data_IF_190260822682
#
_entry.id   IF_190260822682
#
_cell.length_a   1.000
_cell.length_b   1.000
_cell.length_c   1.000
_cell.angle_alpha   90.00
_cell.angle_beta   90.00
_cell.angle_gamma   90.00
#
_symmetry.space_group_name_H-M   'P 1'
#
loop_
_entity.id
_entity.type
_entity.pdbx_description
1 polymer ?
2 non-polymer ?
3 non-polymer ?
4 non-polymer ?
5 water ?
#
# COMPACT_ATOMS: atom_id res chain seq x y z
N UNK A 3 -0.42 10.59 -19.22
CA UNK A 3 -0.06 11.68 -18.26
C UNK A 3 0.03 11.15 -16.82
N UNK A 4 -0.98 11.39 -16.00
CA UNK A 4 -1.04 10.83 -14.65
C UNK A 4 -1.15 9.30 -14.74
N UNK A 5 -0.56 8.61 -13.78
CA UNK A 5 -0.55 7.15 -13.77
C UNK A 5 -1.90 6.61 -13.29
N UNK A 6 -2.08 5.30 -13.38
CA UNK A 6 -3.26 4.63 -12.85
C UNK A 6 -3.24 4.58 -11.34
N UNK A 7 -4.38 4.26 -10.76
CA UNK A 7 -4.53 4.23 -9.32
C UNK A 7 -5.13 2.93 -8.84
N UNK A 8 -5.06 2.71 -7.54
CA UNK A 8 -5.55 1.48 -6.94
C UNK A 8 -6.27 1.74 -5.63
N UNK A 9 -7.36 1.02 -5.44
CA UNK A 9 -8.12 1.12 -4.22
C UNK A 9 -8.31 -0.32 -3.73
N UNK A 10 -7.97 -0.55 -2.47
CA UNK A 10 -7.80 -1.91 -2.00
C UNK A 10 -8.61 -2.22 -0.76
N UNK A 11 -8.90 -3.51 -0.60
CA UNK A 11 -9.55 -3.99 0.61
C UNK A 11 -9.19 -5.43 0.87
N UNK A 12 -9.28 -5.82 2.12
CA UNK A 12 -8.94 -7.18 2.52
C UNK A 12 -9.78 -7.59 3.72
N UNK A 13 -10.15 -8.87 3.76
CA UNK A 13 -10.86 -9.41 4.91
C UNK A 13 -10.15 -10.68 5.34
N UNK A 14 -9.96 -10.84 6.64
CA UNK A 14 -9.20 -11.97 7.16
C UNK A 14 -9.88 -12.62 8.37
N UNK A 15 -10.01 -13.94 8.33
CA UNK A 15 -10.60 -14.69 9.45
C UNK A 15 -9.70 -15.85 9.84
N UNK A 16 -9.19 -15.84 11.07
CA UNK A 16 -8.43 -16.96 11.60
C UNK A 16 -9.38 -18.13 11.86
N UNK A 17 -8.82 -19.34 11.94
CA UNK A 17 -9.60 -20.54 12.26
C UNK A 17 -10.11 -20.48 13.69
N UNK A 18 -11.42 -20.38 13.87
CA UNK A 18 -11.99 -20.02 15.17
C UNK A 18 -11.24 -18.80 15.69
N UNK A 19 -11.13 -17.80 14.82
CA UNK A 19 -10.18 -16.68 14.99
C UNK A 19 -10.41 -15.79 16.20
N UNK A 20 -9.61 -15.96 17.26
CA UNK A 20 -8.50 -16.91 17.32
C UNK A 20 -7.16 -16.23 17.13
N UNK A 21 -6.16 -16.74 17.85
CA UNK A 21 -4.84 -16.11 17.92
C UNK A 21 -4.07 -16.12 16.59
N UNK A 22 -4.09 -17.26 15.89
CA UNK A 22 -3.23 -17.43 14.71
C UNK A 22 -3.89 -18.13 13.52
N UNK A 23 -3.24 -17.95 12.37
CA UNK A 23 -3.69 -18.49 11.09
C UNK A 23 -2.46 -18.75 10.21
N UNK A 24 -2.46 -19.84 9.47
CA UNK A 24 -1.39 -20.13 8.51
C UNK A 24 -1.37 -19.11 7.39
N UNK A 25 -2.54 -18.58 7.03
CA UNK A 25 -2.68 -17.58 5.97
C UNK A 25 -2.12 -16.20 6.33
N UNK A 26 -1.48 -15.57 5.35
CA UNK A 26 -1.04 -14.18 5.48
C UNK A 26 -1.25 -13.46 4.16
N UNK A 27 -1.42 -12.15 4.23
CA UNK A 27 -1.41 -11.35 3.02
C UNK A 27 -0.62 -10.07 3.24
N UNK A 28 -0.21 -9.47 2.14
CA UNK A 28 0.49 -8.20 2.20
C UNK A 28 0.21 -7.41 0.94
N UNK A 29 0.50 -6.13 1.00
CA UNK A 29 0.49 -5.30 -0.17
C UNK A 29 1.62 -4.30 -0.07
N UNK A 30 2.07 -3.81 -1.21
CA UNK A 30 2.91 -2.63 -1.20
C UNK A 30 2.61 -1.78 -2.42
N UNK A 31 2.89 -0.49 -2.28
CA UNK A 31 2.75 0.42 -3.38
C UNK A 31 3.98 1.31 -3.45
N UNK A 32 4.68 1.24 -4.57
CA UNK A 32 5.67 2.24 -4.92
C UNK A 32 4.91 3.33 -5.65
N UNK A 33 4.77 4.49 -5.02
CA UNK A 33 3.92 5.55 -5.54
C UNK A 33 4.04 5.81 -7.03
N UNK A 34 2.91 5.68 -7.73
CA UNK A 34 2.79 5.95 -9.18
C UNK A 34 3.45 4.94 -10.09
N UNK A 35 4.14 3.93 -9.54
CA UNK A 35 4.85 2.95 -10.36
C UNK A 35 4.29 1.52 -10.28
N UNK A 36 4.07 1.02 -9.06
CA UNK A 36 3.94 -0.40 -8.83
C UNK A 36 2.98 -0.68 -7.70
N UNK A 37 2.10 -1.65 -7.90
CA UNK A 37 1.29 -2.20 -6.80
C UNK A 37 1.42 -3.70 -6.81
N UNK A 38 1.68 -4.28 -5.64
CA UNK A 38 1.75 -5.74 -5.47
C UNK A 38 0.85 -6.20 -4.32
N UNK A 39 0.20 -7.36 -4.49
CA UNK A 39 -0.59 -8.02 -3.44
C UNK A 39 -0.26 -9.50 -3.42
N UNK A 40 -0.07 -10.05 -2.21
CA UNK A 40 0.35 -11.43 -2.03
C UNK A 40 -0.51 -12.14 -0.98
N UNK A 41 -0.89 -13.38 -1.27
CA UNK A 41 -1.52 -14.25 -0.28
C UNK A 41 -0.68 -15.53 -0.20
N UNK A 42 -0.46 -16.02 1.02
CA UNK A 42 0.29 -17.25 1.24
C UNK A 42 -0.39 -18.15 2.24
N UNK A 43 -0.19 -19.46 2.05
CA UNK A 43 -0.73 -20.48 2.95
C UNK A 43 0.40 -21.02 3.82
N UNK A 44 0.19 -20.99 5.13
CA UNK A 44 1.21 -21.39 6.12
C UNK A 44 2.27 -22.36 5.64
N UNK A 50 7.98 -14.21 8.04
CA UNK A 50 8.51 -14.03 6.69
C UNK A 50 7.52 -13.27 5.81
N UNK A 51 7.47 -11.96 5.99
CA UNK A 51 6.58 -11.11 5.22
C UNK A 51 6.98 -11.08 3.75
N UNK A 52 5.99 -10.92 2.87
CA UNK A 52 6.23 -10.86 1.42
C UNK A 52 7.04 -9.63 0.98
N UNK A 53 6.86 -8.53 1.72
CA UNK A 53 7.52 -7.27 1.44
C UNK A 53 8.14 -6.77 2.72
N UNK A 54 9.17 -5.95 2.58
CA UNK A 54 9.93 -5.42 3.72
C UNK A 54 10.56 -4.07 3.36
N UNK A 55 11.00 -3.33 4.37
CA UNK A 55 11.72 -2.10 4.14
C UNK A 55 13.02 -2.41 3.42
N UNK A 56 13.58 -1.40 2.78
CA UNK A 56 14.89 -1.55 2.14
C UNK A 56 16.01 -1.56 3.17
N UNK A 57 17.24 -1.75 2.69
CA UNK A 57 18.39 -2.03 3.54
C UNK A 57 18.66 -0.97 4.59
N UNK A 58 18.60 0.29 4.21
CA UNK A 58 18.95 1.36 5.16
C UNK A 58 17.77 1.66 6.09
N UNK A 59 16.57 1.74 5.53
CA UNK A 59 15.36 1.90 6.33
C UNK A 59 15.25 0.76 7.34
N UNK A 60 15.76 -0.41 6.99
CA UNK A 60 15.72 -1.56 7.90
C UNK A 60 16.52 -1.31 9.18
N UNK A 61 17.74 -0.81 9.06
CA UNK A 61 18.54 -0.50 10.23
C UNK A 61 17.86 0.58 11.07
N UNK A 62 17.30 1.60 10.40
CA UNK A 62 16.66 2.72 11.09
C UNK A 62 15.39 2.21 11.75
N UNK A 63 14.66 1.36 11.03
CA UNK A 63 13.45 0.76 11.57
C UNK A 63 13.75 -0.05 12.84
N UNK A 64 14.84 -0.79 12.83
CA UNK A 64 15.23 -1.60 13.98
C UNK A 64 15.52 -0.73 15.20
N UNK A 65 16.20 0.39 14.97
CA UNK A 65 16.55 1.33 16.04
C UNK A 65 15.29 1.93 16.67
N UNK A 66 14.34 2.34 15.83
CA UNK A 66 13.03 2.78 16.33
C UNK A 66 12.42 1.73 17.24
N UNK A 67 12.38 0.48 16.73
CA UNK A 67 11.77 -0.65 17.43
C UNK A 67 12.54 -1.10 18.67
N UNK A 68 13.79 -0.65 18.82
CA UNK A 68 14.48 -0.84 20.08
C UNK A 68 13.65 -0.22 21.19
N UNK A 69 13.30 1.06 21.00
CA UNK A 69 12.64 1.84 22.04
C UNK A 69 13.64 2.65 22.85
N UNK A 70 14.91 2.60 22.47
CA UNK A 70 15.99 3.32 23.17
C UNK A 70 15.62 4.80 23.35
N UNK A 71 16.38 5.46 24.22
CA UNK A 71 16.12 6.86 24.56
C UNK A 71 16.18 7.76 23.33
N UNK A 72 15.23 8.69 23.21
CA UNK A 72 15.18 9.62 22.07
C UNK A 72 16.53 10.26 21.79
N UNK A 73 17.15 10.81 22.82
CA UNK A 73 18.44 11.47 22.69
C UNK A 73 19.49 10.59 22.00
N UNK A 74 19.61 9.36 22.42
CA UNK A 74 20.68 8.52 21.89
C UNK A 74 20.32 7.94 20.51
N UNK A 75 19.04 7.62 20.31
CA UNK A 75 18.55 7.11 19.02
C UNK A 75 18.78 8.11 17.89
N UNK A 76 18.49 9.38 18.18
CA UNK A 76 18.79 10.46 17.26
C UNK A 76 20.29 10.49 16.97
N UNK A 77 21.07 10.37 18.03
CA UNK A 77 22.51 10.40 17.92
C UNK A 77 23.00 9.19 17.12
N UNK A 78 22.35 8.04 17.31
CA UNK A 78 22.88 6.82 16.70
C UNK A 78 22.45 6.72 15.25
N UNK A 79 21.22 7.18 14.97
CA UNK A 79 20.74 7.27 13.58
C UNK A 79 21.58 8.24 12.76
N UNK A 80 21.91 9.38 13.34
CA UNK A 80 22.83 10.31 12.66
C UNK A 80 24.09 9.60 12.21
N UNK A 81 24.81 9.01 13.16
CA UNK A 81 26.06 8.30 12.84
C UNK A 81 25.87 7.29 11.72
N UNK A 82 24.74 6.61 11.74
CA UNK A 82 24.39 5.70 10.66
C UNK A 82 24.22 6.44 9.32
N UNK A 83 23.49 7.55 9.32
CA UNK A 83 23.23 8.31 8.10
C UNK A 83 24.50 8.96 7.55
N UNK A 84 25.41 9.34 8.44
CA UNK A 84 26.67 9.96 8.01
C UNK A 84 27.64 8.94 7.39
N UNK A 85 27.18 7.71 7.12
CA UNK A 85 27.98 6.69 6.42
C UNK A 85 27.23 6.13 5.20
N UNK A 86 26.50 7.00 4.49
CA UNK A 86 25.74 6.60 3.31
C UNK A 86 26.55 6.77 2.04
N UNK A 91 24.18 10.41 0.14
CA UNK A 91 23.05 10.90 0.92
C UNK A 91 21.81 10.05 0.65
N UNK A 92 20.92 9.98 1.65
CA UNK A 92 19.63 9.32 1.52
C UNK A 92 18.52 10.34 1.25
N UNK A 93 18.89 11.60 1.04
CA UNK A 93 17.91 12.66 0.88
C UNK A 93 17.19 12.89 2.22
N UNK A 94 15.88 13.08 2.17
CA UNK A 94 15.05 13.20 3.37
C UNK A 94 14.30 11.89 3.52
N UNK A 95 13.71 11.69 4.70
CA UNK A 95 12.90 10.52 5.01
C UNK A 95 11.81 10.94 5.96
N UNK A 96 10.57 10.69 5.58
CA UNK A 96 9.44 10.81 6.49
C UNK A 96 8.86 9.40 6.56
N UNK A 97 9.00 8.74 7.71
CA UNK A 97 8.56 7.35 7.87
C UNK A 97 7.55 7.19 9.01
N UNK A 98 6.37 6.69 8.69
CA UNK A 98 5.34 6.37 9.67
C UNK A 98 5.09 4.87 9.72
N UNK A 99 5.11 4.28 10.92
CA UNK A 99 4.89 2.85 11.07
C UNK A 99 3.78 2.56 12.06
N UNK A 100 2.66 2.03 11.59
CA UNK A 100 1.51 1.79 12.46
C UNK A 100 1.39 0.31 12.77
N UNK A 101 1.21 0.00 14.05
CA UNK A 101 0.93 -1.34 14.55
C UNK A 101 -0.57 -1.58 14.44
N UNK A 102 -0.99 -2.51 13.58
CA UNK A 102 -2.43 -2.69 13.34
C UNK A 102 -3.13 -3.39 14.49
N UNK A 103 -2.37 -3.89 15.45
CA UNK A 103 -2.99 -4.58 16.58
C UNK A 103 -3.53 -3.60 17.64
N UNK A 104 -2.73 -2.59 18.01
CA UNK A 104 -3.16 -1.61 19.02
C UNK A 104 -3.15 -0.14 18.54
N UNK A 105 -2.91 0.05 17.24
CA UNK A 105 -2.95 1.36 16.62
C UNK A 105 -1.88 2.34 17.14
N UNK A 106 -0.85 1.84 17.81
CA UNK A 106 0.27 2.68 18.22
C UNK A 106 1.05 3.02 16.97
N UNK A 107 1.78 4.12 17.00
CA UNK A 107 2.51 4.60 15.84
C UNK A 107 3.89 5.12 16.21
N UNK A 108 4.87 4.71 15.42
CA UNK A 108 6.22 5.23 15.49
C UNK A 108 6.55 6.09 14.27
N UNK A 109 7.13 7.27 14.49
CA UNK A 109 7.57 8.16 13.41
C UNK A 109 9.06 8.37 13.43
N UNK A 110 9.68 8.27 12.26
CA UNK A 110 11.08 8.57 12.10
C UNK A 110 11.13 9.64 11.02
N UNK A 111 11.61 10.82 11.40
CA UNK A 111 11.78 11.91 10.46
C UNK A 111 13.25 12.19 10.36
N UNK A 112 13.72 12.29 9.12
CA UNK A 112 15.09 12.72 8.84
C UNK A 112 14.99 13.83 7.85
N UNK A 113 15.49 15.00 8.21
CA UNK A 113 15.46 16.13 7.31
C UNK A 113 14.11 16.81 7.26
N UNK A 114 13.39 16.83 8.38
CA UNK A 114 12.06 17.44 8.47
C UNK A 114 11.00 16.84 7.54
N UNK A 115 9.93 17.62 7.32
CA UNK A 115 8.68 17.10 6.77
C UNK A 115 7.66 18.21 6.60
N UNK A 116 6.88 18.50 7.67
CA UNK A 116 6.52 17.71 8.86
C UNK A 116 5.18 16.99 8.67
N UNK A 117 4.51 16.58 9.76
CA UNK A 117 3.21 15.86 9.61
C UNK A 117 2.21 16.16 10.70
N UNK A 118 0.96 15.81 10.44
CA UNK A 118 -0.16 16.20 11.29
C UNK A 118 -1.17 15.07 11.46
N UNK A 119 -1.86 15.12 12.59
CA UNK A 119 -2.92 14.17 12.92
C UNK A 119 -4.19 14.95 13.21
N UNK A 120 -5.29 14.52 12.64
CA UNK A 120 -6.55 15.19 12.89
C UNK A 120 -7.44 14.24 13.68
N UNK A 121 -7.75 14.63 14.92
CA UNK A 121 -8.59 13.85 15.83
C UNK A 121 -9.86 14.65 16.14
N UNK A 122 -10.96 14.21 15.52
CA UNK A 122 -12.21 14.97 15.54
C UNK A 122 -11.97 16.32 14.91
N UNK A 123 -12.17 17.38 15.69
CA UNK A 123 -12.00 18.75 15.24
C UNK A 123 -10.60 19.28 15.55
N UNK A 124 -9.78 18.46 16.19
CA UNK A 124 -8.44 18.89 16.57
C UNK A 124 -7.41 18.49 15.52
N UNK A 125 -6.34 19.27 15.40
CA UNK A 125 -5.24 18.98 14.50
C UNK A 125 -3.94 19.34 15.20
N UNK A 126 -3.08 18.35 15.42
CA UNK A 126 -1.80 18.56 16.11
C UNK A 126 -0.65 18.13 15.21
N UNK A 127 0.47 18.84 15.29
CA UNK A 127 1.66 18.48 14.55
C UNK A 127 2.36 17.33 15.25
N UNK A 128 3.07 16.52 14.48
CA UNK A 128 3.77 15.37 15.02
C UNK A 128 5.19 15.78 15.36
N UNK A 129 5.42 15.95 16.66
CA UNK A 129 6.71 16.37 17.18
C UNK A 129 6.97 15.72 18.52
N UNK A 130 8.26 15.58 18.86
CA UNK A 130 8.67 14.97 20.12
C UNK A 130 8.57 15.99 21.26
N UNK A 131 7.87 15.60 22.33
CA UNK A 131 7.63 16.46 23.52
C UNK A 131 8.69 17.53 23.79
N UNK A 137 21.91 19.55 21.55
CA UNK A 137 23.21 19.27 20.94
C UNK A 137 23.10 19.25 19.41
N UNK A 138 24.18 18.83 18.76
CA UNK A 138 24.24 18.73 17.30
C UNK A 138 23.32 17.61 16.81
N UNK A 139 22.43 17.97 15.90
CA UNK A 139 21.58 17.02 15.19
C UNK A 139 21.86 17.18 13.70
N UNK A 140 22.94 16.55 13.25
CA UNK A 140 23.54 16.79 11.93
C UNK A 140 22.56 16.69 10.78
N UNK A 141 21.73 15.64 10.81
CA UNK A 141 20.82 15.35 9.70
C UNK A 141 19.38 15.74 10.03
N UNK A 142 19.20 16.46 11.14
CA UNK A 142 17.89 16.94 11.56
C UNK A 142 16.90 15.78 11.80
N UNK A 143 17.34 14.83 12.61
CA UNK A 143 16.57 13.63 12.91
C UNK A 143 15.58 13.82 14.06
N UNK A 144 14.35 13.36 13.87
CA UNK A 144 13.38 13.26 14.95
C UNK A 144 12.83 11.86 15.04
N UNK A 145 12.52 11.44 16.26
CA UNK A 145 11.89 10.16 16.55
C UNK A 145 10.73 10.44 17.49
N UNK A 146 9.55 9.91 17.16
CA UNK A 146 8.33 10.20 17.89
C UNK A 146 7.47 8.93 17.98
N UNK A 147 6.68 8.85 19.05
CA UNK A 147 5.70 7.78 19.25
C UNK A 147 4.35 8.39 19.58
N UNK A 148 3.28 7.80 19.10
CA UNK A 148 1.95 8.28 19.45
C UNK A 148 0.99 7.13 19.50
N UNK A 149 -0.10 7.34 20.21
CA UNK A 149 -1.16 6.38 20.28
C UNK A 149 -2.31 6.92 19.43
N UNK A 150 -2.56 6.27 18.30
CA UNK A 150 -3.65 6.69 17.43
C UNK A 150 -4.96 6.07 17.89
N UNK A 151 -6.05 6.49 17.27
CA UNK A 151 -7.39 6.06 17.63
C UNK A 151 -8.26 5.94 16.41
N UNK A 152 -9.22 5.02 16.46
CA UNK A 152 -10.18 4.87 15.37
C UNK A 152 -10.70 6.27 14.99
N UNK A 153 -10.67 6.58 13.69
CA UNK A 153 -11.12 7.89 13.20
C UNK A 153 -10.03 8.93 13.01
N UNK A 154 -8.85 8.67 13.57
CA UNK A 154 -7.71 9.57 13.35
C UNK A 154 -7.34 9.64 11.88
N UNK A 155 -6.85 10.80 11.48
CA UNK A 155 -6.33 11.02 10.14
C UNK A 155 -4.92 11.51 10.22
N UNK A 156 -4.02 10.68 9.73
CA UNK A 156 -2.60 10.97 9.69
C UNK A 156 -2.33 11.52 8.30
N UNK A 157 -1.71 12.68 8.23
CA UNK A 157 -1.37 13.32 6.97
C UNK A 157 0.13 13.59 6.88
N UNK A 158 0.76 13.05 5.84
CA UNK A 158 2.17 13.25 5.56
C UNK A 158 2.34 14.03 4.25
N UNK A 159 3.41 14.82 4.16
CA UNK A 159 3.66 15.63 2.99
C UNK A 159 5.11 16.05 2.81
N UNK A 160 5.51 16.31 1.57
CA UNK A 160 6.86 16.75 1.25
C UNK A 160 6.98 18.27 1.35
N UNK A 161 8.18 18.81 1.13
CA UNK A 161 8.41 20.27 1.20
C UNK A 161 7.46 21.06 0.30
N UNK A 162 7.28 20.60 -0.94
CA UNK A 162 6.52 21.33 -1.94
C UNK A 162 5.06 21.58 -1.66
N UNK A 163 4.44 20.70 -0.87
CA UNK A 163 3.08 20.95 -0.43
C UNK A 163 3.08 21.86 0.77
N UNK A 164 3.87 21.49 1.77
CA UNK A 164 3.77 22.15 3.06
C UNK A 164 4.31 23.58 3.07
N UNK A 165 5.45 23.78 2.41
CA UNK A 165 6.01 25.10 2.18
C UNK A 165 5.52 25.71 0.84
N UNK A 166 4.48 25.11 0.27
CA UNK A 166 3.92 25.54 -1.01
C UNK A 166 3.22 26.88 -1.03
N UNK A 167 2.28 27.13 -0.08
CA UNK A 167 1.45 28.36 -0.12
C UNK A 167 2.29 29.62 -0.23
N UNK A 168 1.84 30.55 -1.08
CA UNK A 168 2.71 31.59 -1.62
C UNK A 168 3.23 32.60 -0.61
N UNK A 169 2.34 33.28 0.10
CA UNK A 169 2.77 34.35 1.01
C UNK A 169 2.22 34.09 2.41
N UNK A 170 2.67 32.98 2.96
CA UNK A 170 2.22 32.49 4.27
C UNK A 170 3.41 32.43 5.25
N UNK A 171 3.27 33.15 6.37
CA UNK A 171 4.35 33.25 7.35
C UNK A 171 4.43 31.97 8.18
N UNK A 172 3.29 31.59 8.74
CA UNK A 172 3.19 30.40 9.54
C UNK A 172 2.53 29.25 8.75
N UNK A 173 3.38 28.40 8.18
CA UNK A 173 2.90 27.24 7.43
C UNK A 173 2.13 26.25 8.32
N UNK A 174 2.64 26.02 9.53
CA UNK A 174 1.96 25.16 10.51
C UNK A 174 0.48 25.54 10.63
N UNK A 175 0.24 26.83 10.82
CA UNK A 175 -1.10 27.32 11.06
C UNK A 175 -1.98 27.19 9.82
N UNK A 176 -1.40 27.49 8.66
CA UNK A 176 -2.10 27.34 7.38
C UNK A 176 -2.60 25.91 7.17
N UNK A 177 -1.75 24.93 7.44
CA UNK A 177 -2.14 23.54 7.22
C UNK A 177 -3.21 23.06 8.22
N UNK A 178 -3.07 23.43 9.50
CA UNK A 178 -4.06 23.07 10.52
C UNK A 178 -5.42 23.62 10.13
N UNK A 179 -5.46 24.92 9.86
CA UNK A 179 -6.71 25.59 9.50
C UNK A 179 -7.34 24.88 8.31
N UNK A 180 -6.54 24.56 7.30
CA UNK A 180 -7.07 23.87 6.13
C UNK A 180 -7.56 22.46 6.45
N UNK A 181 -6.82 21.71 7.25
CA UNK A 181 -7.25 20.36 7.66
C UNK A 181 -8.47 20.39 8.56
N UNK A 182 -8.53 21.36 9.46
CA UNK A 182 -9.72 21.53 10.30
C UNK A 182 -10.97 21.75 9.43
N UNK A 183 -10.79 22.35 8.26
CA UNK A 183 -11.90 22.60 7.35
C UNK A 183 -12.29 21.50 6.39
N UNK A 184 -11.56 20.38 6.41
CA UNK A 184 -11.90 19.22 5.58
C UNK A 184 -13.29 18.67 5.94
N UNK A 185 -14.23 18.77 5.01
CA UNK A 185 -15.59 18.24 5.19
C UNK A 185 -15.67 16.90 4.48
N UNK A 186 -14.92 15.93 5.00
CA UNK A 186 -14.92 14.53 4.53
C UNK A 186 -14.02 13.65 5.41
N UNK A 187 -14.23 12.33 5.40
CA UNK A 187 -13.31 11.43 6.09
C UNK A 187 -12.58 10.49 5.11
N UNK A 188 -12.58 10.81 3.82
CA UNK A 188 -12.03 9.89 2.82
C UNK A 188 -10.59 10.25 2.49
N UNK A 189 -9.65 9.35 2.79
CA UNK A 189 -8.25 9.66 2.53
C UNK A 189 -7.91 10.21 1.13
N UNK A 190 -8.42 9.60 0.06
CA UNK A 190 -8.07 10.10 -1.27
C UNK A 190 -8.60 11.51 -1.54
N UNK A 191 -9.82 11.81 -1.10
CA UNK A 191 -10.35 13.16 -1.22
C UNK A 191 -9.50 14.18 -0.47
N UNK A 192 -9.10 13.85 0.75
CA UNK A 192 -8.31 14.76 1.56
C UNK A 192 -7.00 15.09 0.83
N UNK A 193 -6.34 14.04 0.33
CA UNK A 193 -5.07 14.21 -0.38
C UNK A 193 -5.25 15.14 -1.56
N UNK A 194 -6.31 14.92 -2.32
CA UNK A 194 -6.52 15.70 -3.54
C UNK A 194 -6.88 17.14 -3.18
N UNK A 195 -7.72 17.30 -2.16
CA UNK A 195 -8.14 18.63 -1.69
C UNK A 195 -6.94 19.47 -1.21
N UNK A 196 -6.07 18.88 -0.41
CA UNK A 196 -4.89 19.58 0.10
C UNK A 196 -3.92 19.96 -1.01
N UNK A 197 -3.85 19.11 -2.03
CA UNK A 197 -2.99 19.36 -3.18
C UNK A 197 -3.53 20.56 -3.95
N UNK A 198 -4.85 20.56 -4.15
CA UNK A 198 -5.52 21.62 -4.90
C UNK A 198 -5.33 22.96 -4.21
N UNK A 199 -5.57 23.01 -2.90
CA UNK A 199 -5.46 24.26 -2.15
C UNK A 199 -4.07 24.88 -2.26
N UNK A 200 -3.04 24.05 -2.27
CA UNK A 200 -1.68 24.54 -2.42
C UNK A 200 -1.41 25.01 -3.85
N UNK A 201 -1.85 24.22 -4.84
CA UNK A 201 -1.59 24.57 -6.24
C UNK A 201 -2.26 25.91 -6.63
N UNK A 202 -3.43 26.20 -6.07
CA UNK A 202 -4.19 27.38 -6.44
C UNK A 202 -3.65 28.67 -5.84
N UNK A 203 -2.84 28.58 -4.78
CA UNK A 203 -2.22 29.75 -4.18
C UNK A 203 -1.13 30.28 -5.07
N UNK A 204 -0.58 29.39 -5.89
CA UNK A 204 0.18 29.77 -7.05
C UNK A 204 -0.88 29.65 -8.13
N UNK A 205 -0.54 29.56 -9.40
CA UNK A 205 -1.63 29.53 -10.38
C UNK A 205 -1.47 28.41 -11.38
N UNK A 206 -1.66 27.19 -10.87
CA UNK A 206 -1.30 25.99 -11.61
C UNK A 206 0.21 25.84 -11.67
N UNK A 207 0.91 26.73 -10.97
CA UNK A 207 2.37 26.73 -10.98
C UNK A 207 2.88 25.82 -9.87
N UNK A 208 3.85 24.98 -10.21
CA UNK A 208 4.33 23.92 -9.33
C UNK A 208 5.85 24.05 -9.23
N UNK A 209 6.31 24.84 -8.28
CA UNK A 209 7.74 25.17 -8.17
C UNK A 209 8.57 23.98 -7.72
N UNK A 210 8.06 23.23 -6.74
CA UNK A 210 8.74 22.06 -6.22
C UNK A 210 7.85 20.84 -6.45
N UNK A 211 8.43 19.65 -6.29
CA UNK A 211 7.65 18.41 -6.31
C UNK A 211 6.74 18.42 -5.11
N UNK A 212 5.50 17.98 -5.31
CA UNK A 212 4.50 17.98 -4.26
C UNK A 212 3.97 16.57 -4.02
N UNK A 213 4.14 16.06 -2.80
CA UNK A 213 3.56 14.77 -2.41
C UNK A 213 2.81 14.86 -1.08
N UNK A 214 1.58 14.35 -1.06
CA UNK A 214 0.83 14.20 0.19
C UNK A 214 0.29 12.75 0.37
N UNK A 215 0.44 12.20 1.57
CA UNK A 215 -0.11 10.87 1.90
C UNK A 215 -1.03 10.99 3.12
N UNK A 216 -2.23 10.43 3.00
CA UNK A 216 -3.22 10.48 4.05
C UNK A 216 -3.56 9.06 4.51
N UNK A 217 -3.54 8.84 5.81
CA UNK A 217 -3.89 7.56 6.37
C UNK A 217 -4.97 7.73 7.41
N UNK A 218 -6.03 6.93 7.33
CA UNK A 218 -7.09 6.92 8.33
C UNK A 218 -7.07 5.59 9.08
N UNK A 219 -7.24 5.67 10.40
CA UNK A 219 -7.30 4.47 11.25
C UNK A 219 -8.76 4.04 11.48
N UNK A 220 -9.07 2.78 11.16
CA UNK A 220 -10.42 2.29 11.31
C UNK A 220 -10.44 1.10 12.26
N UNK A 221 -11.56 0.95 12.99
CA UNK A 221 -11.86 -0.27 13.72
C UNK A 221 -12.22 -1.33 12.69
N UNK A 222 -11.49 -2.45 12.69
CA UNK A 222 -11.93 -3.64 11.94
C UNK A 222 -12.98 -4.36 12.77
N UNK A 223 -14.24 -4.26 12.35
CA UNK A 223 -15.31 -4.95 13.05
C UNK A 223 -16.50 -5.19 12.12
N UNK A 224 -16.29 -6.04 11.08
CA UNK A 224 -17.36 -6.39 10.17
C UNK A 224 -18.39 -7.35 10.82
N UNK A 225 -19.37 -7.77 10.03
CA UNK A 225 -20.42 -8.67 10.51
C UNK A 225 -20.01 -10.13 10.37
N UNK A 226 -19.19 -10.61 11.33
CA UNK A 226 -18.79 -12.02 11.44
C UNK A 226 -17.62 -12.17 12.42
N UNK B 5 -8.02 -5.92 15.82
CA UNK B 5 -7.01 -5.42 14.84
C UNK B 5 -7.57 -4.27 14.01
N UNK B 6 -6.90 -3.13 14.04
CA UNK B 6 -7.33 -1.95 13.29
C UNK B 6 -7.05 -2.13 11.80
N UNK B 7 -7.80 -1.42 10.98
CA UNK B 7 -7.52 -1.33 9.56
C UNK B 7 -6.99 0.06 9.31
N UNK B 8 -6.37 0.25 8.16
CA UNK B 8 -6.10 1.61 7.68
C UNK B 8 -6.70 1.77 6.31
N UNK B 9 -7.18 2.98 6.06
CA UNK B 9 -7.65 3.40 4.75
C UNK B 9 -6.69 4.48 4.33
N UNK B 10 -6.14 4.39 3.12
CA UNK B 10 -5.12 5.32 2.67
C UNK B 10 -5.47 6.04 1.37
N UNK B 11 -4.71 7.09 1.09
CA UNK B 11 -4.81 7.84 -0.15
C UNK B 11 -3.59 8.72 -0.35
N UNK B 12 -3.37 9.18 -1.58
CA UNK B 12 -2.15 9.91 -1.87
C UNK B 12 -2.30 10.76 -3.12
N UNK B 13 -1.50 11.82 -3.19
CA UNK B 13 -1.49 12.73 -4.35
C UNK B 13 -0.09 13.16 -4.61
N UNK B 14 0.26 13.21 -5.88
CA UNK B 14 1.63 13.45 -6.25
C UNK B 14 1.72 14.26 -7.54
N UNK B 15 2.59 15.27 -7.55
CA UNK B 15 2.75 16.13 -8.73
C UNK B 15 4.18 16.58 -8.87
N UNK B 16 4.74 16.37 -10.06
CA UNK B 16 6.13 16.76 -10.36
C UNK B 16 6.29 18.27 -10.54
N UNK B 17 7.47 18.78 -10.21
CA UNK B 17 7.76 20.22 -10.32
C UNK B 17 7.72 20.64 -11.79
N UNK B 18 7.05 21.76 -12.06
CA UNK B 18 6.65 22.10 -13.43
C UNK B 18 5.82 20.94 -13.95
N UNK B 19 4.50 21.05 -13.83
CA UNK B 19 3.59 19.90 -13.98
C UNK B 19 3.87 18.94 -15.13
N UNK B 20 4.90 18.10 -14.95
CA UNK B 20 5.24 17.10 -15.96
C UNK B 20 6.39 16.17 -15.62
N UNK B 21 6.32 14.96 -16.19
CA UNK B 21 7.44 14.00 -16.25
C UNK B 21 7.84 13.41 -14.88
N UNK B 22 9.12 13.52 -14.50
CA UNK B 22 9.69 12.72 -13.40
C UNK B 22 10.00 13.59 -12.17
N UNK B 23 9.77 13.01 -10.98
CA UNK B 23 9.82 13.75 -9.73
C UNK B 23 10.95 13.29 -8.80
N UNK B 24 11.56 14.26 -8.10
CA UNK B 24 12.50 13.98 -7.01
C UNK B 24 11.84 13.43 -5.75
N UNK B 25 10.53 13.62 -5.63
CA UNK B 25 9.78 12.99 -4.56
C UNK B 25 9.52 11.50 -4.85
N UNK B 26 9.46 10.70 -3.80
CA UNK B 26 8.88 9.38 -3.91
C UNK B 26 8.11 9.08 -2.65
N UNK B 27 7.03 8.31 -2.80
CA UNK B 27 6.29 7.83 -1.66
C UNK B 27 6.00 6.35 -1.80
N UNK B 28 5.95 5.66 -0.67
CA UNK B 28 5.64 4.25 -0.68
C UNK B 28 4.79 3.87 0.48
N UNK B 29 4.07 2.77 0.33
CA UNK B 29 3.42 2.13 1.46
C UNK B 29 3.43 0.62 1.36
N UNK B 30 3.31 0.00 2.52
CA UNK B 30 3.22 -1.44 2.63
C UNK B 30 2.39 -1.84 3.82
N UNK B 31 1.67 -2.94 3.69
CA UNK B 31 0.86 -3.46 4.76
C UNK B 31 1.15 -4.96 4.90
N UNK B 32 1.50 -5.37 6.11
CA UNK B 32 1.56 -6.80 6.47
C UNK B 32 0.25 -7.14 7.14
N UNK B 33 -0.58 -7.91 6.44
CA UNK B 33 -1.97 -8.18 6.85
C UNK B 33 -2.17 -8.27 8.35
N UNK B 34 -3.05 -7.43 8.89
CA UNK B 34 -3.44 -7.50 10.31
C UNK B 34 -2.34 -7.21 11.34
N UNK B 35 -1.15 -6.82 10.88
CA UNK B 35 0.01 -6.66 11.75
C UNK B 35 0.61 -5.25 11.68
N UNK B 36 1.00 -4.83 10.49
CA UNK B 36 1.78 -3.63 10.37
C UNK B 36 1.45 -2.87 9.11
N UNK B 37 1.35 -1.55 9.24
CA UNK B 37 1.28 -0.66 8.08
C UNK B 37 2.40 0.39 8.16
N UNK B 38 3.05 0.64 7.02
CA UNK B 38 4.12 1.62 6.91
C UNK B 38 3.90 2.53 5.70
N UNK B 39 4.26 3.80 5.83
CA UNK B 39 4.19 4.77 4.74
C UNK B 39 5.43 5.65 4.81
N UNK B 40 6.06 5.91 3.66
CA UNK B 40 7.27 6.72 3.62
C UNK B 40 7.19 7.78 2.52
N UNK B 41 7.66 8.99 2.82
CA UNK B 41 7.90 10.00 1.79
C UNK B 41 9.39 10.38 1.78
N UNK B 42 9.95 10.54 0.59
CA UNK B 42 11.33 10.98 0.45
C UNK B 42 11.45 12.04 -0.62
N UNK B 43 12.15 13.11 -0.26
CA UNK B 43 12.43 14.18 -1.17
C UNK B 43 13.92 14.13 -1.54
N UNK B 44 14.20 13.82 -2.79
CA UNK B 44 15.57 13.87 -3.32
C UNK B 44 15.85 15.19 -4.03
N UNK B 50 14.73 6.42 -3.82
CA UNK B 50 14.61 4.98 -4.10
C UNK B 50 13.36 4.40 -3.43
N UNK B 51 12.95 3.21 -3.88
CA UNK B 51 11.87 2.45 -3.24
C UNK B 51 12.16 2.17 -1.77
N UNK B 52 11.22 2.59 -0.93
CA UNK B 52 11.33 2.42 0.51
C UNK B 52 11.11 0.96 0.88
N UNK B 53 10.31 0.26 0.09
CA UNK B 53 9.97 -1.12 0.36
C UNK B 53 10.17 -1.97 -0.88
N UNK B 54 10.50 -3.24 -0.65
CA UNK B 54 10.74 -4.20 -1.73
C UNK B 54 10.29 -5.60 -1.29
N UNK B 55 10.24 -6.50 -2.26
CA UNK B 55 9.85 -7.87 -2.01
C UNK B 55 10.94 -8.65 -1.25
N UNK B 56 10.53 -9.75 -0.61
CA UNK B 56 11.40 -10.83 -0.09
C UNK B 56 12.65 -11.08 -0.90
N UNK B 57 13.66 -11.64 -0.24
CA UNK B 57 14.81 -12.18 -0.96
C UNK B 57 14.30 -13.04 -2.10
N UNK B 58 13.44 -14.03 -1.80
CA UNK B 58 12.97 -14.99 -2.81
C UNK B 58 11.98 -14.40 -3.81
N UNK B 59 11.07 -13.54 -3.35
CA UNK B 59 10.10 -12.89 -4.26
C UNK B 59 10.77 -11.89 -5.21
N UNK B 60 11.84 -11.24 -4.75
CA UNK B 60 12.69 -10.43 -5.63
C UNK B 60 13.14 -11.25 -6.84
N UNK B 61 13.61 -12.47 -6.59
CA UNK B 61 14.09 -13.35 -7.66
C UNK B 61 12.94 -13.76 -8.57
N UNK B 62 11.79 -14.09 -7.97
CA UNK B 62 10.64 -14.45 -8.77
C UNK B 62 10.23 -13.28 -9.67
N UNK B 63 10.09 -12.09 -9.08
CA UNK B 63 9.80 -10.88 -9.85
C UNK B 63 10.72 -10.64 -11.03
N UNK B 64 12.03 -10.87 -10.82
CA UNK B 64 13.02 -10.66 -11.88
C UNK B 64 12.74 -11.58 -13.07
N UNK B 65 12.24 -12.78 -12.78
CA UNK B 65 11.96 -13.76 -13.82
C UNK B 65 10.75 -13.31 -14.63
N UNK B 66 9.69 -12.92 -13.92
CA UNK B 66 8.51 -12.33 -14.55
C UNK B 66 8.89 -11.14 -15.43
N UNK B 67 9.62 -10.20 -14.84
CA UNK B 67 10.04 -8.97 -15.52
C UNK B 67 10.85 -9.22 -16.79
N UNK B 68 11.59 -10.32 -16.83
CA UNK B 68 12.52 -10.60 -17.93
C UNK B 68 11.86 -10.80 -19.29
N UNK B 69 10.64 -11.31 -19.30
CA UNK B 69 10.00 -11.69 -20.55
C UNK B 69 10.61 -12.96 -21.15
N UNK B 70 11.33 -13.73 -20.35
CA UNK B 70 11.77 -15.06 -20.75
C UNK B 70 10.50 -15.78 -21.16
N UNK B 71 10.62 -16.75 -22.06
CA UNK B 71 9.44 -17.52 -22.48
C UNK B 71 8.82 -18.19 -21.24
N UNK B 72 7.60 -18.70 -21.35
CA UNK B 72 6.86 -19.11 -20.16
C UNK B 72 7.35 -20.44 -19.54
N UNK B 73 7.68 -21.41 -20.37
CA UNK B 73 8.13 -22.74 -19.90
C UNK B 73 9.43 -22.67 -19.10
N UNK B 74 10.39 -21.91 -19.61
CA UNK B 74 11.65 -21.56 -18.93
C UNK B 74 11.47 -20.80 -17.61
N UNK B 75 10.59 -19.80 -17.63
CA UNK B 75 10.25 -19.04 -16.44
C UNK B 75 9.70 -19.99 -15.38
N UNK B 76 8.81 -20.87 -15.82
CA UNK B 76 8.24 -21.87 -14.92
C UNK B 76 9.33 -22.80 -14.39
N UNK B 77 10.25 -23.23 -15.25
CA UNK B 77 11.34 -24.13 -14.83
C UNK B 77 12.25 -23.45 -13.81
N UNK B 78 12.63 -22.21 -14.12
CA UNK B 78 13.52 -21.44 -13.26
C UNK B 78 12.87 -21.10 -11.93
N UNK B 79 11.60 -20.69 -11.97
CA UNK B 79 10.88 -20.39 -10.74
C UNK B 79 10.85 -21.65 -9.89
N UNK B 80 10.54 -22.78 -10.51
CA UNK B 80 10.55 -24.06 -9.79
C UNK B 80 11.89 -24.29 -9.10
N UNK B 81 12.98 -24.14 -9.83
CA UNK B 81 14.32 -24.26 -9.26
C UNK B 81 14.55 -23.29 -8.10
N UNK B 82 14.19 -22.01 -8.28
CA UNK B 82 14.36 -21.02 -7.21
C UNK B 82 13.53 -21.45 -6.02
N UNK B 83 12.26 -21.69 -6.26
CA UNK B 83 11.38 -22.26 -5.25
C UNK B 83 11.99 -23.53 -4.67
N UNK B 84 12.60 -24.34 -5.55
CA UNK B 84 13.19 -25.64 -5.17
C UNK B 84 14.20 -25.53 -4.03
N UNK B 85 15.09 -24.54 -4.10
CA UNK B 85 16.09 -24.33 -3.06
C UNK B 85 15.71 -23.17 -2.14
N UNK B 86 14.92 -23.48 -1.12
CA UNK B 86 14.58 -22.53 -0.07
C UNK B 86 14.52 -23.25 1.27
N UNK B 87 14.34 -22.50 2.35
CA UNK B 87 14.33 -23.06 3.70
C UNK B 87 13.16 -24.05 3.83
N UNK B 88 13.49 -25.33 3.99
CA UNK B 88 12.48 -26.40 4.04
C UNK B 88 11.31 -26.05 4.96
N UNK B 89 11.62 -25.36 6.05
CA UNK B 89 10.61 -24.65 6.85
C UNK B 89 10.79 -23.14 6.65
N UNK B 90 9.78 -22.46 6.11
CA UNK B 90 8.53 -23.07 5.64
C UNK B 90 8.54 -23.31 4.12
N UNK B 91 7.72 -24.27 3.70
CA UNK B 91 7.72 -24.74 2.32
C UNK B 91 7.22 -23.69 1.32
N UNK B 92 6.76 -22.53 1.81
CA UNK B 92 6.36 -21.39 0.97
C UNK B 92 5.39 -21.74 -0.17
N UNK B 93 4.51 -22.70 0.11
CA UNK B 93 3.36 -22.96 -0.73
C UNK B 93 2.16 -22.78 0.18
N UNK B 94 1.13 -22.05 -0.25
CA UNK B 94 0.99 -21.52 -1.60
C UNK B 94 1.59 -20.13 -1.69
N UNK B 95 1.56 -19.56 -2.90
CA UNK B 95 1.88 -18.15 -3.12
C UNK B 95 0.97 -17.65 -4.23
N UNK B 96 0.19 -16.61 -3.95
CA UNK B 96 -0.59 -15.94 -4.97
C UNK B 96 -0.14 -14.48 -5.05
N UNK B 97 0.43 -14.08 -6.19
CA UNK B 97 1.14 -12.81 -6.30
C UNK B 97 0.67 -12.04 -7.52
N UNK B 98 0.18 -10.82 -7.32
CA UNK B 98 -0.30 -9.97 -8.41
C UNK B 98 0.49 -8.68 -8.43
N UNK B 99 1.04 -8.32 -9.58
CA UNK B 99 1.87 -7.13 -9.68
C UNK B 99 1.34 -6.21 -10.74
N UNK B 100 0.70 -5.12 -10.33
CA UNK B 100 0.15 -4.17 -11.28
C UNK B 100 1.15 -3.04 -11.57
N UNK B 101 1.43 -2.81 -12.85
CA UNK B 101 2.21 -1.66 -13.29
C UNK B 101 1.26 -0.47 -13.34
N UNK B 102 1.59 0.60 -12.62
CA UNK B 102 0.66 1.71 -12.47
C UNK B 102 0.74 2.72 -13.62
N UNK B 103 1.73 2.58 -14.49
CA UNK B 103 1.80 3.41 -15.71
C UNK B 103 0.77 2.95 -16.76
N UNK B 104 0.71 1.64 -17.04
CA UNK B 104 -0.19 1.12 -18.11
C UNK B 104 -1.28 0.16 -17.65
N UNK B 105 -1.34 -0.09 -16.35
CA UNK B 105 -2.33 -0.97 -15.75
C UNK B 105 -2.20 -2.43 -16.22
N UNK B 106 -0.99 -2.84 -16.59
CA UNK B 106 -0.72 -4.22 -17.00
C UNK B 106 -0.32 -5.05 -15.79
N UNK B 107 -0.94 -6.21 -15.62
CA UNK B 107 -0.76 -7.02 -14.41
C UNK B 107 -0.12 -8.37 -14.69
N UNK B 108 0.97 -8.66 -14.00
CA UNK B 108 1.59 -9.98 -14.07
C UNK B 108 1.21 -10.79 -12.84
N UNK B 109 0.74 -12.01 -13.06
CA UNK B 109 0.34 -12.88 -11.96
C UNK B 109 1.35 -14.01 -11.87
N UNK B 110 1.72 -14.37 -10.65
CA UNK B 110 2.54 -15.53 -10.40
C UNK B 110 1.85 -16.31 -9.33
N UNK B 111 1.54 -17.56 -9.62
CA UNK B 111 0.86 -18.44 -8.68
C UNK B 111 1.71 -19.66 -8.39
N UNK B 112 1.79 -20.02 -7.12
CA UNK B 112 2.46 -21.24 -6.70
C UNK B 112 1.48 -21.99 -5.84
N UNK B 113 0.83 -22.99 -6.44
CA UNK B 113 -0.21 -23.77 -5.77
C UNK B 113 -1.55 -23.06 -5.86
N UNK B 114 -2.45 -23.59 -6.71
CA UNK B 114 -3.68 -22.89 -7.18
C UNK B 114 -4.33 -21.93 -6.17
N UNK B 115 -5.27 -21.13 -6.65
CA UNK B 115 -5.91 -20.12 -5.78
C UNK B 115 -7.42 -20.10 -5.91
N UNK B 116 -7.96 -19.77 -7.11
CA UNK B 116 -7.48 -18.92 -8.18
C UNK B 116 -7.97 -17.50 -7.93
N UNK B 117 -7.71 -16.60 -8.86
CA UNK B 117 -8.14 -15.23 -8.69
C UNK B 117 -9.04 -14.83 -9.85
N UNK B 118 -9.92 -13.87 -9.59
CA UNK B 118 -10.93 -13.47 -10.56
C UNK B 118 -10.87 -11.99 -10.81
N UNK B 119 -11.08 -11.62 -12.07
CA UNK B 119 -11.20 -10.24 -12.49
C UNK B 119 -12.64 -9.99 -12.91
N UNK B 120 -13.29 -9.06 -12.24
CA UNK B 120 -14.62 -8.63 -12.64
C UNK B 120 -14.52 -7.37 -13.51
N UNK B 121 -15.00 -7.48 -14.75
CA UNK B 121 -15.06 -6.35 -15.68
C UNK B 121 -16.50 -6.13 -16.12
N UNK B 122 -17.08 -5.00 -15.68
CA UNK B 122 -18.49 -4.72 -15.89
C UNK B 122 -19.35 -5.74 -15.17
N UNK B 123 -20.07 -6.55 -15.94
CA UNK B 123 -20.82 -7.70 -15.43
C UNK B 123 -20.13 -9.03 -15.78
N UNK B 124 -19.02 -8.94 -16.52
CA UNK B 124 -18.23 -10.11 -16.92
C UNK B 124 -17.23 -10.44 -15.81
N UNK B 125 -17.28 -11.67 -15.30
CA UNK B 125 -16.33 -12.15 -14.30
C UNK B 125 -15.51 -13.29 -14.88
N UNK B 126 -14.27 -13.00 -15.25
CA UNK B 126 -13.36 -13.99 -15.83
C UNK B 126 -12.39 -14.46 -14.75
N UNK B 127 -11.96 -15.72 -14.84
CA UNK B 127 -11.00 -16.29 -13.88
C UNK B 127 -9.60 -16.01 -14.39
N UNK B 128 -8.66 -15.82 -13.49
CA UNK B 128 -7.27 -15.56 -13.87
C UNK B 128 -6.55 -16.88 -14.10
N UNK B 129 -6.40 -17.25 -15.37
CA UNK B 129 -5.59 -18.41 -15.74
C UNK B 129 -4.94 -18.21 -17.10
N UNK B 130 -3.88 -18.96 -17.35
CA UNK B 130 -3.17 -18.92 -18.63
C UNK B 130 -3.97 -19.65 -19.71
N UNK B 131 -3.92 -19.11 -20.93
CA UNK B 131 -4.63 -19.70 -22.08
C UNK B 131 -3.94 -20.98 -22.53
N UNK B 132 -2.60 -20.94 -22.60
CA UNK B 132 -1.79 -22.13 -22.86
C UNK B 132 -1.17 -22.68 -21.57
N UNK B 133 -1.64 -23.85 -21.15
CA UNK B 133 -1.11 -24.55 -19.98
C UNK B 133 0.08 -25.40 -20.43
N UNK B 134 1.25 -25.25 -19.78
CA UNK B 134 2.40 -26.06 -20.19
C UNK B 134 2.28 -27.54 -19.79
N UNK B 135 2.42 -28.43 -20.78
CA UNK B 135 2.40 -29.87 -20.53
C UNK B 135 3.75 -30.45 -20.93
N UNK B 136 3.94 -31.75 -20.69
CA UNK B 136 5.19 -32.42 -21.02
C UNK B 136 6.37 -31.85 -20.25
N UNK B 137 6.16 -31.54 -18.98
CA UNK B 137 7.22 -31.04 -18.10
C UNK B 137 6.99 -31.52 -16.67
N UNK B 138 7.95 -31.23 -15.80
CA UNK B 138 7.79 -31.42 -14.38
C UNK B 138 7.64 -30.04 -13.77
N UNK B 139 6.53 -29.85 -13.07
CA UNK B 139 6.19 -28.59 -12.41
C UNK B 139 5.85 -28.94 -10.97
N UNK B 140 6.88 -29.17 -10.17
CA UNK B 140 6.68 -29.69 -8.81
C UNK B 140 5.91 -28.78 -7.89
N UNK B 141 5.97 -27.48 -8.10
CA UNK B 141 5.26 -26.56 -7.19
C UNK B 141 3.96 -26.04 -7.78
N UNK B 142 3.57 -26.58 -8.93
CA UNK B 142 2.33 -26.19 -9.59
C UNK B 142 2.35 -24.68 -9.88
N UNK B 143 3.44 -24.26 -10.52
CA UNK B 143 3.66 -22.86 -10.83
C UNK B 143 2.85 -22.46 -12.03
N UNK B 144 2.21 -21.31 -11.93
CA UNK B 144 1.45 -20.72 -13.01
C UNK B 144 1.86 -19.25 -13.17
N UNK B 145 2.02 -18.81 -14.41
CA UNK B 145 2.39 -17.44 -14.73
C UNK B 145 1.43 -16.88 -15.79
N UNK B 146 0.82 -15.74 -15.50
CA UNK B 146 -0.23 -15.16 -16.34
C UNK B 146 -0.03 -13.67 -16.55
N UNK B 147 -0.45 -13.17 -17.71
CA UNK B 147 -0.39 -11.75 -18.04
C UNK B 147 -1.73 -11.25 -18.60
N UNK B 148 -2.42 -10.43 -17.82
CA UNK B 148 -3.63 -9.79 -18.27
C UNK B 148 -3.37 -8.30 -18.34
N UNK B 149 -4.28 -7.60 -19.02
CA UNK B 149 -4.24 -6.16 -19.17
C UNK B 149 -5.49 -5.65 -18.52
N UNK B 150 -5.33 -4.87 -17.46
CA UNK B 150 -6.46 -4.40 -16.70
C UNK B 150 -6.84 -3.04 -17.27
N UNK B 151 -8.06 -2.60 -16.98
CA UNK B 151 -8.47 -1.23 -17.31
C UNK B 151 -9.28 -0.62 -16.17
N UNK B 152 -9.43 0.70 -16.22
CA UNK B 152 -10.19 1.41 -15.19
C UNK B 152 -11.49 0.68 -14.91
N UNK B 153 -11.84 0.56 -13.63
CA UNK B 153 -13.06 -0.09 -13.19
C UNK B 153 -12.96 -1.59 -12.99
N UNK B 154 -11.78 -2.17 -13.23
CA UNK B 154 -11.57 -3.60 -12.98
C UNK B 154 -11.54 -3.89 -11.49
N UNK B 155 -12.14 -5.01 -11.11
CA UNK B 155 -12.08 -5.53 -9.74
C UNK B 155 -11.40 -6.90 -9.72
N UNK B 156 -10.14 -6.89 -9.30
CA UNK B 156 -9.35 -8.10 -9.09
C UNK B 156 -9.64 -8.65 -7.69
N UNK B 157 -10.16 -9.88 -7.61
CA UNK B 157 -10.35 -10.56 -6.33
C UNK B 157 -9.40 -11.77 -6.19
N UNK B 158 -8.67 -11.80 -5.09
CA UNK B 158 -7.75 -12.90 -4.74
C UNK B 158 -8.21 -13.51 -3.45
N UNK B 159 -8.14 -14.83 -3.36
CA UNK B 159 -8.55 -15.54 -2.17
C UNK B 159 -7.70 -16.78 -1.90
N UNK B 160 -7.69 -17.16 -0.63
CA UNK B 160 -7.00 -18.36 -0.17
C UNK B 160 -7.87 -19.60 -0.41
N UNK B 161 -7.26 -20.78 -0.23
CA UNK B 161 -7.95 -22.08 -0.29
C UNK B 161 -9.19 -22.16 0.62
N UNK B 162 -9.09 -21.58 1.81
CA UNK B 162 -10.17 -21.64 2.79
C UNK B 162 -11.48 -21.02 2.34
N UNK B 163 -11.43 -19.79 1.83
CA UNK B 163 -12.66 -19.07 1.46
C UNK B 163 -13.22 -19.62 0.14
N UNK B 164 -12.34 -19.90 -0.80
CA UNK B 164 -12.75 -20.45 -2.10
C UNK B 164 -13.47 -21.80 -1.94
N UNK B 165 -13.19 -22.49 -0.84
CA UNK B 165 -13.81 -23.78 -0.53
C UNK B 165 -14.55 -23.73 0.82
N UNK B 172 -18.89 -27.24 -8.14
CA UNK B 172 -17.96 -26.36 -8.84
C UNK B 172 -17.91 -25.00 -8.17
N UNK B 173 -16.71 -24.60 -7.73
CA UNK B 173 -16.55 -23.37 -6.96
C UNK B 173 -16.45 -22.10 -7.80
N UNK B 174 -15.94 -22.22 -9.03
CA UNK B 174 -15.90 -21.07 -9.94
C UNK B 174 -17.30 -20.48 -10.09
N UNK B 175 -18.28 -21.33 -10.42
CA UNK B 175 -19.68 -20.91 -10.56
C UNK B 175 -20.19 -20.14 -9.35
N UNK B 176 -19.83 -20.59 -8.15
CA UNK B 176 -20.23 -19.92 -6.91
C UNK B 176 -19.63 -18.52 -6.82
N UNK B 177 -18.32 -18.44 -7.05
CA UNK B 177 -17.60 -17.18 -6.97
C UNK B 177 -18.10 -16.26 -8.08
N UNK B 178 -18.17 -16.79 -9.31
CA UNK B 178 -18.63 -16.02 -10.46
C UNK B 178 -19.99 -15.41 -10.18
N UNK B 179 -20.95 -16.25 -9.76
CA UNK B 179 -22.30 -15.78 -9.46
C UNK B 179 -22.29 -14.71 -8.38
N UNK B 180 -21.71 -15.03 -7.23
CA UNK B 180 -21.69 -14.12 -6.09
C UNK B 180 -21.00 -12.79 -6.38
N UNK B 181 -19.94 -12.84 -7.19
CA UNK B 181 -19.25 -11.62 -7.60
C UNK B 181 -20.10 -10.76 -8.53
N UNK B 182 -21.01 -11.39 -9.27
CA UNK B 182 -22.02 -10.64 -10.05
C UNK B 182 -23.04 -10.05 -9.08
N UNK B 183 -23.41 -10.83 -8.07
CA UNK B 183 -24.36 -10.41 -7.03
C UNK B 183 -23.95 -9.20 -6.22
N UNK B 184 -22.65 -8.89 -6.23
CA UNK B 184 -22.15 -7.67 -5.60
C UNK B 184 -22.77 -6.45 -6.29
N UNK B 185 -23.38 -5.58 -5.49
CA UNK B 185 -23.98 -4.34 -5.99
C UNK B 185 -23.10 -3.12 -5.63
N UNK B 186 -21.88 -3.39 -5.15
CA UNK B 186 -20.97 -2.35 -4.68
C UNK B 186 -19.64 -2.40 -5.43
N UNK B 187 -19.07 -1.21 -5.68
CA UNK B 187 -17.75 -1.09 -6.30
C UNK B 187 -16.63 -0.87 -5.28
N UNK B 188 -16.93 -1.04 -3.99
CA UNK B 188 -16.00 -0.64 -2.94
C UNK B 188 -15.25 -1.86 -2.37
N UNK B 189 -13.93 -1.91 -2.58
CA UNK B 189 -13.08 -3.02 -2.19
C UNK B 189 -13.25 -3.55 -0.78
N UNK B 190 -13.20 -2.68 0.21
CA UNK B 190 -13.28 -3.14 1.59
C UNK B 190 -14.67 -3.68 1.88
N UNK B 191 -15.66 -3.19 1.14
CA UNK B 191 -17.01 -3.74 1.24
C UNK B 191 -17.11 -5.09 0.54
N UNK B 192 -16.66 -5.17 -0.72
CA UNK B 192 -16.73 -6.41 -1.48
C UNK B 192 -16.05 -7.57 -0.75
N UNK B 193 -14.89 -7.29 -0.14
CA UNK B 193 -14.17 -8.29 0.62
C UNK B 193 -15.01 -8.83 1.76
N UNK B 194 -15.53 -7.92 2.58
CA UNK B 194 -16.28 -8.32 3.76
C UNK B 194 -17.54 -9.09 3.42
N UNK B 195 -18.20 -8.70 2.33
CA UNK B 195 -19.40 -9.39 1.88
C UNK B 195 -19.04 -10.80 1.41
N UNK B 196 -18.02 -10.91 0.56
CA UNK B 196 -17.58 -12.21 0.05
C UNK B 196 -17.17 -13.13 1.20
N UNK B 197 -16.64 -12.56 2.27
CA UNK B 197 -16.40 -13.33 3.48
C UNK B 197 -17.74 -13.77 4.05
N UNK B 198 -18.63 -12.81 4.25
CA UNK B 198 -19.97 -13.11 4.79
C UNK B 198 -20.63 -14.28 4.06
N UNK B 199 -20.62 -14.24 2.73
CA UNK B 199 -21.28 -15.27 1.94
C UNK B 199 -20.67 -16.64 2.13
N UNK B 200 -19.35 -16.70 2.25
CA UNK B 200 -18.68 -17.97 2.48
C UNK B 200 -18.99 -18.53 3.88
N UNK B 201 -19.12 -17.65 4.88
CA UNK B 201 -19.27 -18.12 6.27
C UNK B 201 -20.67 -18.64 6.55
N UNK B 202 -21.70 -17.90 6.15
CA UNK B 202 -23.09 -18.34 6.34
C UNK B 202 -23.39 -19.66 5.63
N UNK B 203 -22.67 -19.93 4.55
CA UNK B 203 -22.68 -21.24 3.91
C UNK B 203 -22.22 -22.32 4.89
N UNK B 204 -21.29 -21.97 5.78
CA UNK B 204 -20.99 -22.80 6.94
C UNK B 204 -22.08 -22.65 8.00
N UNK B 205 -22.36 -21.40 8.42
CA UNK B 205 -23.29 -21.07 9.52
C UNK B 205 -22.59 -21.04 10.88
N UNK B 206 -21.39 -20.44 10.92
CA UNK B 206 -20.53 -20.45 12.13
C UNK B 206 -19.06 -20.24 11.80
N UNK B 207 -18.18 -20.79 12.65
CA UNK B 207 -16.73 -20.67 12.46
C UNK B 207 -16.18 -21.71 11.47
N UNK B 208 -14.89 -21.64 11.17
CA UNK B 208 -14.27 -22.61 10.26
C UNK B 208 -12.89 -23.09 10.76
N UNK B 209 -12.56 -24.32 10.39
CA UNK B 209 -11.29 -24.97 10.76
C UNK B 209 -10.13 -24.42 9.93
N UNK B 210 -10.44 -24.03 8.71
CA UNK B 210 -9.47 -23.52 7.75
C UNK B 210 -9.40 -21.99 7.78
N UNK B 211 -8.22 -21.46 7.47
CA UNK B 211 -8.02 -20.02 7.39
C UNK B 211 -8.63 -19.44 6.13
N UNK B 212 -9.22 -18.26 6.25
CA UNK B 212 -9.85 -17.58 5.13
C UNK B 212 -9.25 -16.17 5.04
N UNK B 213 -8.76 -15.81 3.86
CA UNK B 213 -8.46 -14.41 3.57
C UNK B 213 -8.85 -14.08 2.14
N UNK B 214 -9.35 -12.86 1.97
CA UNK B 214 -9.64 -12.36 0.63
C UNK B 214 -9.14 -10.92 0.50
N UNK B 215 -8.49 -10.60 -0.61
CA UNK B 215 -8.13 -9.23 -0.90
C UNK B 215 -8.71 -8.84 -2.25
N UNK B 216 -9.22 -7.61 -2.32
CA UNK B 216 -9.74 -7.08 -3.57
C UNK B 216 -9.10 -5.74 -3.90
N UNK B 217 -8.84 -5.55 -5.19
CA UNK B 217 -8.14 -4.39 -5.70
C UNK B 217 -9.00 -3.80 -6.82
N UNK B 218 -9.30 -2.52 -6.74
CA UNK B 218 -9.99 -1.84 -7.84
C UNK B 218 -9.03 -0.91 -8.57
N UNK B 219 -9.00 -1.04 -9.88
CA UNK B 219 -8.14 -0.21 -10.73
C UNK B 219 -8.94 1.02 -11.10
N UNK B 220 -8.40 2.21 -10.89
CA UNK B 220 -9.03 3.39 -11.43
C UNK B 220 -8.10 4.47 -11.98
N UNK B 221 -8.68 5.28 -12.88
CA UNK B 221 -7.92 6.21 -13.70
C UNK B 221 -7.91 7.63 -13.12
N UNK B 222 -7.00 7.80 -12.17
CA UNK B 222 -6.54 9.09 -11.67
C UNK B 222 -6.79 10.31 -12.56
N UNK B 223 -7.87 11.05 -12.28
CA UNK B 223 -8.10 12.35 -12.95
C UNK B 223 -8.76 13.38 -12.01
N UNK B 224 -8.02 13.80 -10.95
CA UNK B 224 -8.53 14.79 -9.99
C UNK B 224 -8.44 16.21 -10.53
N UNK B 225 -9.29 17.10 -10.01
CA UNK B 225 -9.38 18.45 -10.52
C UNK B 225 -8.04 19.17 -10.66
N UNK B 226 -7.17 19.07 -9.66
CA UNK B 226 -5.90 19.80 -9.70
C UNK B 226 -4.99 19.36 -10.85
N UNK B 227 -5.20 18.14 -11.32
CA UNK B 227 -4.48 17.62 -12.48
C UNK B 227 -4.75 18.47 -13.73
N UNK B 228 -5.93 19.09 -13.78
CA UNK B 228 -6.39 19.85 -14.95
C UNK B 228 -6.12 21.34 -14.85
N UNK B 229 -5.64 21.82 -13.70
CA UNK B 229 -5.30 23.23 -13.54
C UNK B 229 -4.11 23.52 -14.43
N UNK B 230 -4.24 24.51 -15.34
CA UNK B 230 -3.22 24.74 -16.35
C UNK B 230 -2.02 25.55 -15.83
N UNK B 231 -0.85 25.24 -16.36
CA UNK B 231 0.37 26.00 -16.10
C UNK B 231 0.53 27.04 -17.24
N UNK B 232 0.97 28.28 -16.91
CA UNK B 232 1.15 29.41 -17.85
C UNK B 232 1.84 29.11 -19.21
N UNK B 233 1.48 29.91 -20.22
CA UNK B 233 1.92 29.68 -21.60
C UNK B 233 2.86 30.78 -22.12
N UNK B 234 3.89 30.36 -22.85
CA UNK B 234 4.72 31.27 -23.65
C UNK B 234 5.55 30.50 -24.68
#
# INVERSE_FOLDING_TARGET
>A
GPAMSYRVSTGAAHAAKGGGLVSGDSYSMMELGARKYAAAISDGMGNGARAHFESNETIKLLEKILESGIDEKIAIKTINSILSLRTTDEIYSTLDLSIIDLQDASCKFLKVGSTPSFIKRGDQVMKVQASNLPIGIINEFDVEVVSEQLKAGDLLIMMSDGIFEGPKHVENHDLWMKRKMKGLKTNDPQEIADLLMEEVIRTRSGQIEDDMTVVVVRIDHNTPKWASIPVPAIFQNKQEIS
>B
GPAMSYRVSTGAAHAAKGGGLVSGDSYSMMELGARKYAAAISDGMGNGARAHFESNETIKLLEKILESGIDEKIAIKTINSILSLRTTDEIYSTLDLSIIDLQDASCKFLKVGSTPSFIKRGDQVMKVQASNLPIGIINEFDVEVVSEQLKAGDLLIMMSDGIFEGPKHVENHDLWMKRKMKGLKTNDPQEIADLLMEEVIRTRSGQIEDDMTVVVVRIDHNTPKWASIPVPAIFQNKQEIS
#
